data_IF_449676784467
#
_entry.id   IF_449676784467
#
_cell.length_a   1.000
_cell.length_b   1.000
_cell.length_c   1.000
_cell.angle_alpha   90.00
_cell.angle_beta   90.00
_cell.angle_gamma   90.00
#
_symmetry.space_group_name_H-M   'P 1'
#
loop_
_entity.id
_entity.type
_entity.pdbx_description
1 polymer ?
#
# COMPACT_ATOMS: atom_id res chain seq x y z
N UNK A 1 32.27 -9.34 16.17
CA UNK A 1 30.91 -9.51 16.79
C UNK A 1 29.58 -9.22 15.58
N UNK A 2 29.46 -10.17 15.26
CA UNK A 2 28.28 -9.84 14.59
C UNK A 2 26.88 -9.95 15.13
N UNK A 3 26.29 -8.58 15.80
CA UNK A 3 24.95 -8.41 16.25
C UNK A 3 23.99 -9.43 15.45
N UNK A 4 23.65 -10.68 15.39
CA UNK A 4 22.08 -11.18 15.10
C UNK A 4 21.20 -10.12 15.59
N UNK A 5 21.06 -9.23 14.08
CA UNK A 5 19.46 -8.34 14.66
C UNK A 5 18.96 -9.36 15.00
N UNK A 6 17.88 -8.75 15.95
CA UNK A 6 16.98 -9.44 16.18
C UNK A 6 16.04 -8.89 15.50
N UNK A 7 15.11 -10.09 14.85
CA UNK A 7 13.98 -9.78 13.95
C UNK A 7 12.65 -9.00 14.58
N UNK A 8 12.58 -8.09 14.26
CA UNK A 8 11.51 -7.22 15.36
C UNK A 8 9.88 -7.95 14.34
N UNK A 9 9.16 -8.33 15.86
CA UNK A 9 8.13 -9.35 15.35
C UNK A 9 6.84 -8.24 14.61
N UNK A 10 6.87 -7.27 14.64
CA UNK A 10 5.92 -6.98 14.19
C UNK A 10 6.51 -6.36 12.62
N UNK A 11 7.33 -6.31 12.34
CA UNK A 11 8.07 -6.32 11.09
C UNK A 11 7.74 -7.37 10.29
N UNK A 12 8.01 -9.09 10.77
CA UNK A 12 7.94 -9.65 10.61
C UNK A 12 6.76 -10.03 9.92
N UNK A 13 5.18 -10.20 10.88
CA UNK A 13 4.41 -9.62 10.99
C UNK A 13 3.43 -8.78 9.47
N UNK A 14 4.16 -7.22 9.07
CA UNK A 14 4.13 -6.87 8.10
C UNK A 14 4.45 -7.12 6.81
N UNK A 15 5.50 -7.69 6.74
CA UNK A 15 6.01 -8.50 5.72
C UNK A 15 4.94 -9.59 5.41
N UNK A 16 4.64 -10.38 6.26
CA UNK A 16 3.84 -11.65 5.80
C UNK A 16 2.24 -10.89 5.73
N UNK A 17 1.71 -10.24 6.37
CA UNK A 17 0.35 -9.56 5.62
C UNK A 17 0.84 -9.02 3.94
N UNK A 18 1.61 -8.01 3.84
CA UNK A 18 2.12 -7.68 2.66
C UNK A 18 2.01 -9.08 1.69
N UNK A 19 2.91 -10.15 1.94
CA UNK A 19 3.17 -11.20 0.98
C UNK A 19 1.45 -11.96 1.07
N UNK A 20 0.58 -11.89 1.73
CA UNK A 20 -0.62 -12.26 1.60
C UNK A 20 -1.35 -11.34 0.75
N UNK A 21 -1.84 -9.82 1.28
CA UNK A 21 -2.40 -9.37 -0.40
C UNK A 21 -1.86 -9.53 -1.50
N UNK A 22 -0.31 -9.67 -1.29
CA UNK A 22 0.30 -10.14 -2.84
C UNK A 22 -0.19 -11.74 -3.49
N UNK A 23 -0.05 -12.48 -3.19
CA UNK A 23 -0.51 -13.30 -2.95
C UNK A 23 -2.14 -13.72 -3.80
N UNK A 24 -3.17 -12.55 -2.96
CA UNK A 24 -4.39 -12.47 -3.11
C UNK A 24 -4.56 -11.65 -4.21
N UNK A 25 -3.74 -10.74 -4.79
CA UNK A 25 -3.85 -9.90 -5.78
C UNK A 25 -3.31 -10.54 -7.22
N UNK A 26 -2.41 -11.98 -7.16
CA UNK A 26 -1.92 -12.15 -8.31
C UNK A 26 -3.02 -12.68 -8.94
N UNK A 27 -2.96 -12.30 -10.52
CA UNK A 27 -4.06 -12.32 -11.93
C UNK A 27 -4.67 -11.59 -11.90
N UNK A 28 -5.01 -10.36 -10.62
CA UNK A 28 -6.24 -9.38 -10.63
C UNK A 28 -5.92 -8.56 -12.41
N UNK A 29 -6.76 -8.47 -12.87
CA UNK A 29 -6.94 -7.79 -13.97
C UNK A 29 -7.07 -6.49 -13.27
N UNK A 30 -6.66 -5.55 -15.04
CA UNK A 30 -7.44 -3.91 -14.39
C UNK A 30 -8.75 -3.65 -14.19
N UNK A 31 -9.68 -4.88 -15.21
CA UNK A 31 -11.21 -4.34 -14.80
C UNK A 31 -11.79 -5.53 -13.40
N UNK A 32 -10.92 -6.04 -12.88
CA UNK A 32 -11.43 -6.86 -11.64
C UNK A 32 -10.82 -5.64 -10.62
N UNK A 33 -10.35 -4.92 -10.98
CA UNK A 33 -9.66 -4.62 -9.48
C UNK A 33 -10.70 -2.76 -9.49
N UNK A 34 -10.69 -2.44 -10.98
CA UNK A 34 -11.34 -1.40 -10.69
C UNK A 34 -13.09 -1.60 -10.78
N UNK A 35 -14.07 -2.39 -10.86
CA UNK A 35 -15.08 -2.38 -9.96
C UNK A 35 -15.10 -2.78 -8.92
N UNK A 36 -16.62 -2.12 -8.82
CA UNK A 36 -17.40 -1.55 -7.68
C UNK A 36 -18.15 -1.99 -7.19
N UNK A 37 -18.06 -3.01 -6.07
CA UNK A 37 -19.26 -3.43 -5.76
C UNK A 37 -20.35 -3.19 -4.97
N UNK A 38 -21.63 -3.28 -4.39
CA UNK A 38 -22.26 -2.41 -3.73
C UNK A 38 -21.83 -2.61 -2.27
N UNK A 39 -21.66 -1.42 -1.74
CA UNK A 39 -21.17 -1.22 -0.89
C UNK A 39 -20.00 -1.50 -0.02
N UNK A 40 -19.21 -1.46 -1.34
CA UNK A 40 -17.56 -1.54 -1.02
C UNK A 40 -16.74 -0.73 -1.93
N UNK A 41 -15.38 -0.18 -1.54
CA UNK A 41 -14.63 -0.09 -2.08
C UNK A 41 -14.35 -0.73 -3.73
N UNK A 42 -13.68 -0.86 -4.64
CA UNK A 42 -12.94 -0.69 -5.36
C UNK A 42 -11.51 -1.29 -5.14
N UNK A 43 -11.12 -2.37 -5.56
CA UNK A 43 -9.89 -3.21 -5.00
C UNK A 43 -8.71 -2.18 -5.46
N UNK A 44 -8.75 -1.20 -6.33
CA UNK A 44 -7.55 -0.18 -6.60
C UNK A 44 -7.78 1.12 -5.82
N UNK A 45 -8.72 1.49 -5.21
CA UNK A 45 -9.21 1.99 -3.99
C UNK A 45 -8.65 1.29 -3.12
N UNK A 46 -8.56 0.34 -2.79
CA UNK A 46 -8.23 -0.54 -1.48
C UNK A 46 -6.49 -0.34 -1.44
N UNK A 47 -5.83 -0.99 -2.92
CA UNK A 47 -4.75 -1.02 -3.01
C UNK A 47 -3.92 0.50 -2.67
N UNK A 48 -4.56 1.52 -3.10
CA UNK A 48 -4.26 2.83 -3.23
C UNK A 48 -4.18 3.44 -1.95
N UNK A 49 -5.05 3.19 -1.24
CA UNK A 49 -5.59 3.43 0.21
C UNK A 49 -4.48 2.90 1.30
N UNK A 50 -4.30 1.75 1.00
CA UNK A 50 -2.96 1.18 1.43
C UNK A 50 -1.62 1.77 1.57
N UNK A 51 -1.13 2.17 0.21
CA UNK A 51 -0.30 2.64 -0.02
C UNK A 51 -0.37 3.95 0.43
N UNK A 52 -1.30 5.06 1.01
CA UNK A 52 -1.37 5.90 1.52
C UNK A 52 -0.95 5.77 2.64
N UNK A 53 -1.48 4.89 3.22
CA UNK A 53 -1.33 4.58 5.00
C UNK A 53 -0.17 4.35 5.06
N UNK A 54 0.73 3.69 4.50
CA UNK A 54 2.21 3.16 4.44
C UNK A 54 2.90 4.26 4.39
N UNK A 55 2.36 4.96 3.32
CA UNK A 55 3.92 6.08 3.10
C UNK A 55 3.27 7.15 4.43
N UNK A 56 2.41 7.34 4.81
CA UNK A 56 2.01 8.61 6.06
C UNK A 56 2.65 7.99 7.17
N UNK A 57 2.71 6.60 7.44
CA UNK A 57 3.27 6.32 8.74
C UNK A 57 4.76 5.98 8.58
N UNK A 58 5.40 4.93 7.56
CA UNK A 58 6.42 4.62 7.27
C UNK A 58 7.52 5.40 6.68
N UNK A 59 7.10 6.25 6.24
CA UNK A 59 7.71 7.41 4.98
C UNK A 59 7.90 8.75 5.28
N UNK A 60 6.60 8.89 5.22
CA UNK A 60 6.27 10.62 5.90
C UNK A 60 6.85 10.55 7.37
N UNK A 61 6.08 10.02 8.29
CA UNK A 61 6.52 9.98 9.79
C UNK A 61 7.55 9.30 10.13
N UNK A 62 8.41 8.99 9.86
CA UNK A 62 9.36 7.77 10.30
C UNK A 62 10.83 8.15 9.59
N UNK A 63 10.49 9.04 8.27
CA UNK A 63 11.86 8.87 7.56
C UNK A 63 11.82 10.37 6.86
N UNK A 64 10.48 10.80 7.07
CA UNK A 64 10.65 12.60 6.41
C UNK A 64 10.79 12.37 4.82
N UNK A 65 10.50 11.20 4.15
CA UNK A 65 10.45 11.04 2.67
C UNK A 65 8.82 11.22 2.38
N UNK A 66 8.77 11.78 1.11
CA UNK A 66 7.56 11.15 0.22
C UNK A 66 7.84 10.79 -1.04
N UNK A 67 6.96 9.51 -1.51
CA UNK A 67 7.15 8.91 -3.01
C UNK A 67 6.48 9.48 -3.72
N UNK A 68 4.55 10.08 -2.88
CA UNK A 68 3.64 10.52 -4.00
C UNK A 68 3.10 11.53 -3.23
N UNK A 69 2.69 12.55 -3.60
CA UNK A 69 2.21 13.71 -2.98
C UNK A 69 0.55 13.85 -2.69
N UNK A 70 0.26 13.30 -3.54
CA UNK A 70 -1.15 13.22 -4.49
C UNK A 70 -2.31 12.05 -3.40
N UNK A 71 -1.56 11.20 -2.90
CA UNK A 71 -2.55 9.80 -2.26
C UNK A 71 -3.61 10.42 -1.65
N UNK A 72 -3.08 11.14 -0.43
CA UNK A 72 -3.86 11.47 0.63
C UNK A 72 -5.62 11.95 -0.64
N UNK A 73 -5.09 13.12 -1.24
CA UNK A 73 -6.50 13.67 -2.34
C UNK A 73 -6.99 12.20 -2.87
N UNK A 74 -6.26 11.44 -3.39
CA UNK A 74 -6.79 10.37 -4.30
C UNK A 74 -7.57 9.52 -3.64
N UNK A 75 -6.98 8.78 -2.62
CA UNK A 75 -7.05 7.82 -1.94
C UNK A 75 -7.09 7.26 -0.61
N UNK A 76 -7.28 8.95 0.58
CA UNK A 76 -7.44 9.45 1.56
C UNK A 76 -8.90 8.58 2.22
N UNK A 77 -8.69 8.56 3.45
CA UNK A 77 -10.37 7.92 4.48
C UNK A 77 -11.16 8.85 4.25
N UNK A 78 -11.20 10.38 3.81
CA UNK A 78 -12.34 11.14 3.59
C UNK A 78 -12.29 11.50 1.58
N UNK A 79 -11.77 10.75 1.26
CA UNK A 79 -11.24 10.94 -0.10
C UNK A 79 -12.55 10.44 -0.90
N UNK A 80 -13.02 11.49 -2.21
CA UNK A 80 -14.21 10.73 -3.19
C UNK A 80 -14.28 9.31 -3.17
N UNK A 81 -15.25 8.73 -3.72
CA UNK A 81 -15.01 7.16 -3.83
C UNK A 81 -15.13 7.11 -5.26
N UNK A 82 -13.81 7.21 -5.79
CA UNK A 82 -13.00 6.73 -7.08
C UNK A 82 -12.93 5.04 -7.35
N UNK A 83 -12.65 4.82 -8.41
CA UNK A 83 -11.83 3.93 -8.92
C UNK A 83 -10.67 3.95 -9.74
N UNK A 84 -9.71 4.26 -8.95
CA UNK A 84 -8.21 4.94 -9.70
C UNK A 84 -7.72 3.67 -10.46
N UNK A 85 -6.81 3.81 -11.57
CA UNK A 85 -6.16 2.30 -12.32
C UNK A 85 -5.48 1.79 -11.50
N UNK A 86 -6.07 0.25 -11.14
CA UNK A 86 -5.32 -0.59 -10.52
C UNK A 86 -3.89 -0.99 -10.80
N UNK A 87 -3.48 -0.99 -11.52
CA UNK A 87 -1.94 -1.19 -12.33
C UNK A 87 -1.48 0.17 -11.47
N UNK A 88 -1.67 1.33 -11.46
CA UNK A 88 -1.21 2.70 -11.29
C UNK A 88 -1.29 2.47 -9.32
N UNK A 89 -2.15 1.84 -9.04
CA UNK A 89 -2.46 1.85 -7.50
C UNK A 89 -1.15 1.25 -7.06
N UNK A 90 -1.11 -0.12 -8.11
CA UNK A 90 -0.44 -1.77 -7.42
C UNK A 90 0.88 -1.00 -7.81
N UNK A 91 1.47 -0.14 -8.67
CA UNK A 91 2.81 -0.11 -8.43
C UNK A 91 3.15 1.49 -7.69
N UNK A 92 2.33 2.17 -7.16
CA UNK A 92 2.77 3.36 -6.08
C UNK A 92 2.81 2.16 -4.67
N UNK A 93 2.03 2.03 -4.39
CA UNK A 93 1.92 0.30 -3.25
C UNK A 93 3.33 0.04 -3.53
N UNK A 94 3.34 -1.22 -4.06
CA UNK A 94 5.02 -1.40 -4.55
C UNK A 94 6.52 -0.39 -4.09
N UNK A 95 5.92 1.11 -4.48
CA UNK A 95 7.13 2.10 -4.31
C UNK A 95 7.23 2.67 -2.92
N UNK A 96 5.73 2.74 -2.41
CA UNK A 96 5.80 2.45 -0.74
C UNK A 96 6.06 1.92 0.19
N UNK A 97 6.04 0.60 -0.32
CA UNK A 97 6.65 -0.29 0.34
C UNK A 97 7.93 -0.89 0.64
N UNK A 98 9.08 -0.62 -0.85
CA UNK A 98 10.03 -0.76 -1.14
C UNK A 98 11.05 1.05 -0.01
N UNK A 99 9.97 2.03 -0.54
CA UNK A 99 10.87 2.99 0.32
C UNK A 99 10.48 2.81 2.21
N UNK A 100 9.23 2.29 2.39
CA UNK A 100 9.21 1.57 4.01
C UNK A 100 10.32 0.90 4.64
N UNK A 101 10.85 -0.22 3.81
CA UNK A 101 11.81 -0.85 3.93
C UNK A 101 13.23 -0.55 3.84
N UNK A 102 13.36 0.92 3.92
CA UNK A 102 14.85 1.12 3.36
C UNK A 102 15.78 1.13 4.26
N UNK A 103 15.38 0.94 5.63
CA UNK A 103 16.16 1.39 7.03
C UNK A 103 15.84 0.18 7.87
#
# INVERSE_FOLDING_TARGET
>A
MSSTSAVVPLVVQLRFARNEFVRCLTDVTETDGTQRPPNMNSLSWIVGHLAEHEQHFYVIAAQGQTERDDLIALVGADSQPISPSFTAMWDIWKAVTAAADRF
#
